data_IF_991290614074
#
_entry.id   IF_991290614074
#
_cell.length_a   1.000
_cell.length_b   1.000
_cell.length_c   1.000
_cell.angle_alpha   90.00
_cell.angle_beta   90.00
_cell.angle_gamma   90.00
#
_symmetry.space_group_name_H-M   'P 1'
#
loop_
_entity.id
_entity.type
_entity.pdbx_description
1 polymer ?
#
# COMPACT_ATOMS: atom_id res chain seq x y z
N UNK A 1 -12.28 12.05 -9.74
CA UNK A 1 -11.27 12.83 -9.05
C UNK A 1 -10.39 12.34 -7.71
N UNK A 2 -9.01 11.84 -8.29
CA UNK A 2 -7.80 10.81 -7.68
C UNK A 2 -7.36 11.80 -6.58
N UNK A 3 -7.44 11.36 -5.35
CA UNK A 3 -6.94 11.56 -4.10
C UNK A 3 -5.41 10.91 -4.11
N UNK A 4 -4.02 11.60 -4.40
CA UNK A 4 -3.24 11.28 -4.13
C UNK A 4 -2.60 11.64 -3.01
N UNK A 5 -1.91 10.62 -2.00
CA UNK A 5 -1.36 10.94 -0.86
C UNK A 5 0.23 10.97 -0.58
N UNK A 6 0.92 12.16 -0.11
CA UNK A 6 2.14 12.13 0.12
C UNK A 6 2.50 11.09 1.21
N UNK A 7 3.39 10.27 0.99
CA UNK A 7 3.55 9.39 1.93
C UNK A 7 3.96 10.17 3.74
N UNK A 8 4.57 11.17 3.50
CA UNK A 8 4.79 11.99 4.55
C UNK A 8 4.37 12.24 5.72
N UNK A 9 2.77 12.47 4.88
CA UNK A 9 1.64 12.69 5.09
C UNK A 9 0.42 11.58 5.81
N UNK A 10 1.47 10.63 5.49
CA UNK A 10 0.39 9.06 5.95
C UNK A 10 0.76 8.59 7.20
N UNK A 11 1.68 8.73 7.98
CA UNK A 11 2.19 8.26 9.23
C UNK A 11 1.53 8.16 10.14
N UNK A 12 0.77 7.29 10.60
CA UNK A 12 -0.09 7.15 11.50
C UNK A 12 -1.67 7.11 11.41
N UNK A 13 -2.06 7.67 9.87
CA UNK A 13 -3.27 7.60 9.49
C UNK A 13 -4.22 6.67 9.39
N UNK A 14 -5.46 7.08 9.30
CA UNK A 14 -6.83 5.39 9.23
C UNK A 14 -7.70 6.01 8.73
N UNK A 15 -7.74 5.38 7.80
CA UNK A 15 -8.92 5.82 6.20
C UNK A 15 -10.14 5.04 6.90
N UNK A 16 -11.05 5.39 6.50
CA UNK A 16 -12.56 4.49 6.79
C UNK A 16 -13.38 4.38 6.05
N UNK A 17 -13.35 3.20 5.11
CA UNK A 17 -14.00 2.37 4.24
C UNK A 17 -15.39 2.09 4.06
N UNK A 18 -15.84 2.09 5.77
CA UNK A 18 -17.28 1.85 5.61
C UNK A 18 -18.20 0.36 4.89
N UNK A 19 -16.78 -0.60 4.99
CA UNK A 19 -17.57 -1.65 4.84
C UNK A 19 -17.08 -2.15 3.41
N UNK A 20 -16.25 -1.66 2.49
CA UNK A 20 -16.36 -2.28 1.18
C UNK A 20 -15.75 -3.47 1.12
N UNK A 21 -16.56 -3.69 0.04
CA UNK A 21 -16.07 -5.23 -0.21
C UNK A 21 -15.06 -5.71 -1.12
N UNK A 22 -13.80 -6.38 -1.06
CA UNK A 22 -12.84 -6.56 -1.90
C UNK A 22 -14.13 -7.58 -2.76
N UNK A 23 -13.39 -6.69 -4.36
CA UNK A 23 -13.68 -7.66 -5.68
C UNK A 23 -12.64 -8.36 -6.04
N UNK A 24 -11.56 -8.12 -6.50
CA UNK A 24 -10.31 -8.59 -6.80
C UNK A 24 -9.09 -8.30 -6.02
N UNK A 25 -8.06 -8.34 -6.58
CA UNK A 25 -6.75 -8.00 -6.01
C UNK A 25 -5.59 -8.43 -7.11
N UNK A 26 -5.38 -7.18 -7.78
CA UNK A 26 -4.25 -7.60 -9.11
C UNK A 26 -2.92 -7.43 -8.68
N UNK A 27 -1.70 -8.16 -8.94
CA UNK A 27 -0.51 -7.73 -8.37
C UNK A 27 -0.18 -6.88 -9.48
N UNK A 28 0.61 -5.45 -9.55
CA UNK A 28 1.21 -5.21 -10.37
C UNK A 28 2.57 -5.43 -10.63
N UNK A 29 3.33 -5.87 -11.32
CA UNK A 29 4.45 -6.21 -11.93
C UNK A 29 4.71 -5.50 -13.46
N UNK A 30 4.83 -4.54 -13.95
CA UNK A 30 4.98 -4.18 -15.01
C UNK A 30 6.13 -3.74 -15.40
N UNK A 31 6.61 -3.46 -16.75
CA UNK A 31 7.74 -2.74 -17.26
C UNK A 31 7.80 -1.29 -17.50
N UNK A 32 6.56 -0.52 -16.73
CA UNK A 32 6.46 0.81 -16.49
C UNK A 32 7.37 1.22 -15.30
N UNK A 33 7.76 0.65 -14.80
CA UNK A 33 8.53 1.21 -13.62
C UNK A 33 7.65 1.31 -12.03
N UNK A 34 6.78 -0.08 -12.01
CA UNK A 34 6.04 0.26 -10.99
C UNK A 34 5.47 -1.60 -10.17
N UNK A 35 5.73 -1.64 -9.20
CA UNK A 35 5.30 -2.83 -8.56
C UNK A 35 4.69 -2.34 -7.63
N UNK A 36 3.54 -3.66 -7.29
CA UNK A 36 2.80 -3.27 -6.23
C UNK A 36 1.42 -4.38 -6.30
N UNK A 37 0.22 -3.69 -5.65
CA UNK A 37 -1.07 -4.04 -5.90
C UNK A 37 -1.99 -3.20 -6.08
N UNK A 38 -3.15 -3.38 -6.97
CA UNK A 38 -4.56 -2.38 -7.37
C UNK A 38 -5.58 -3.65 -6.59
N UNK A 39 -6.27 -3.06 -5.98
CA UNK A 39 -7.26 -3.70 -4.84
C UNK A 39 -8.68 -3.37 -5.70
N UNK A 40 -9.41 -4.00 -6.28
CA UNK A 40 -10.83 -3.26 -6.72
C UNK A 40 -11.92 -3.66 -5.78
N UNK A 41 -12.33 -2.73 -5.14
CA UNK A 41 -13.98 -3.29 -4.18
C UNK A 41 -14.80 -3.08 -5.18
N UNK A 42 -16.17 -3.32 -4.49
CA UNK A 42 -17.54 -3.27 -4.97
C UNK A 42 -17.87 -1.79 -5.25
N UNK A 43 -18.87 -1.63 -6.50
CA UNK A 43 -18.59 -0.13 -7.74
C UNK A 43 -17.13 0.35 -8.05
N UNK A 44 -16.30 -0.76 -8.31
CA UNK A 44 -14.80 -0.75 -9.41
C UNK A 44 -13.79 0.52 -8.88
N UNK A 45 -14.56 1.14 -7.34
CA UNK A 45 -13.40 1.82 -6.86
C UNK A 45 -11.90 1.30 -6.56
N UNK A 46 -10.95 1.57 -6.68
CA UNK A 46 -9.86 1.05 -6.59
C UNK A 46 -8.92 1.70 -5.29
N UNK A 47 -8.15 0.91 -4.76
CA UNK A 47 -6.45 1.11 -3.70
C UNK A 47 -5.65 0.80 -4.57
N UNK A 48 -4.68 1.86 -5.25
CA UNK A 48 -3.20 1.20 -5.89
C UNK A 48 -2.68 1.65 -4.78
N UNK A 49 -1.63 0.41 -4.30
CA UNK A 49 -0.67 0.42 -3.71
C UNK A 49 0.98 -0.03 -4.53
N UNK A 50 2.16 1.62 -4.77
CA UNK A 50 2.82 1.00 -5.18
C UNK A 50 4.29 1.60 -5.00
N UNK A 51 5.09 0.58 -5.53
CA UNK A 51 6.66 1.28 -5.51
C UNK A 51 7.59 1.40 -6.55
N UNK A 52 8.27 1.83 -7.28
CA UNK A 52 8.78 2.07 -8.14
C UNK A 52 9.63 0.94 -7.89
N UNK A 53 9.31 0.35 -9.26
CA UNK A 53 10.38 -0.58 -9.28
C UNK A 53 11.77 -1.03 -10.13
N UNK A 54 12.31 0.23 -10.30
CA UNK A 54 13.47 0.63 -11.12
C UNK A 54 14.73 0.81 -9.86
N UNK A 55 15.61 -0.77 -10.76
CA UNK A 55 16.63 -0.91 -9.71
C UNK A 55 17.99 0.01 -10.04
N UNK A 56 18.00 0.78 -9.00
CA UNK A 56 19.28 1.36 -9.08
C UNK A 56 20.36 0.87 -8.04
N UNK A 57 21.53 0.55 -8.43
CA UNK A 57 22.21 -0.18 -7.36
C UNK A 57 22.47 -0.30 -6.22
N UNK A 58 22.42 -1.60 -5.86
CA UNK A 58 22.30 -2.33 -4.57
C UNK A 58 21.34 -1.79 -3.29
N UNK A 59 19.49 -1.25 -4.41
CA UNK A 59 18.57 -1.42 -3.57
C UNK A 59 17.94 -2.70 -3.66
N UNK A 60 16.94 -3.05 -2.32
CA UNK A 60 16.31 -4.11 -2.03
C UNK A 60 14.86 -3.91 -2.12
N UNK A 61 14.21 -3.36 -3.09
CA UNK A 61 13.11 -3.04 -2.97
C UNK A 61 12.30 -4.20 -3.19
N UNK A 62 10.74 -3.99 -2.88
CA UNK A 62 9.65 -4.79 -3.22
C UNK A 62 8.45 -4.52 -2.63
N UNK A 63 6.90 -5.51 -2.17
CA UNK A 63 5.79 -5.42 -1.75
C UNK A 63 5.37 -6.80 -1.74
N UNK A 64 4.90 -6.69 -0.63
CA UNK A 64 4.36 -8.00 -0.40
C UNK A 64 3.07 -8.11 0.38
N UNK A 65 2.10 -8.97 0.26
CA UNK A 65 0.83 -8.87 1.08
C UNK A 65 1.10 -10.11 2.04
N UNK A 66 0.55 -10.46 3.32
CA UNK A 66 0.94 -11.53 4.27
C UNK A 66 0.25 -12.82 3.77
N UNK A 67 -1.08 -12.06 3.52
CA UNK A 67 -1.61 -13.37 3.10
C UNK A 67 -1.79 -13.81 1.44
N UNK A 68 -1.18 -13.52 0.69
CA UNK A 68 -1.19 -13.86 -1.25
C UNK A 68 -1.33 -15.22 -1.32
N UNK A 69 -1.15 -16.45 -0.27
CA UNK A 69 -1.40 -18.08 -0.54
C UNK A 69 -2.94 -18.37 -0.40
N UNK A 70 -3.78 -17.48 0.71
CA UNK A 70 -4.95 -17.44 0.58
C UNK A 70 -6.05 -16.70 -0.23
N UNK A 71 -6.63 -17.22 -1.20
CA UNK A 71 -7.69 -16.77 -1.93
C UNK A 71 -8.90 -16.00 -0.99
N UNK A 72 -8.76 -16.03 0.55
CA UNK A 72 -9.73 -15.99 1.27
C UNK A 72 -9.80 -14.17 1.25
N UNK A 73 -9.35 -13.23 0.68
CA UNK A 73 -9.80 -11.94 0.97
C UNK A 73 -10.80 -11.35 -0.23
N UNK A 74 -11.29 -12.44 -1.59
CA UNK A 74 -12.45 -11.79 -2.11
C UNK A 74 -13.62 -11.69 -1.13
N UNK A 75 -14.80 -10.99 -1.52
CA UNK A 75 -15.54 -10.92 -0.45
C UNK A 75 -15.43 -10.19 1.27
N UNK A 76 -14.05 -9.99 1.65
CA UNK A 76 -13.77 -9.41 2.79
C UNK A 76 -14.54 -8.24 2.60
N UNK A 77 -14.91 -7.80 3.51
CA UNK A 77 -15.23 -5.97 4.07
C UNK A 77 -14.37 -4.98 4.86
N UNK A 78 -13.42 -4.20 4.04
CA UNK A 78 -12.41 -3.65 4.78
C UNK A 78 -13.43 -2.14 5.38
N UNK A 79 -13.10 -2.20 6.61
CA UNK A 79 -13.97 -1.44 7.64
C UNK A 79 -12.98 0.18 7.72
N UNK A 80 -11.14 -0.19 7.70
CA UNK A 80 -10.66 1.03 8.15
C UNK A 80 -8.96 0.41 6.84
N UNK A 81 -8.61 1.59 6.97
CA UNK A 81 -6.90 0.88 6.79
C UNK A 81 -5.81 1.91 7.37
N UNK A 82 -5.08 1.14 8.14
CA UNK A 82 -4.40 1.76 9.06
C UNK A 82 -2.62 2.08 8.28
N UNK A 83 -2.07 3.26 8.30
CA UNK A 83 -0.88 3.43 7.83
C UNK A 83 0.05 3.71 8.36
N UNK A 84 1.28 2.86 8.45
CA UNK A 84 2.33 3.16 9.58
C UNK A 84 3.58 3.04 8.14
N UNK A 85 4.32 4.17 8.72
CA UNK A 85 5.69 4.43 7.85
C UNK A 85 6.77 4.50 8.82
N UNK A 86 7.52 3.70 8.72
CA UNK A 86 8.75 2.95 9.45
C UNK A 86 9.93 3.94 8.57
N UNK A 87 10.67 5.13 8.85
CA UNK A 87 11.92 5.16 7.91
C UNK A 87 13.11 5.32 8.72
N UNK A 88 13.46 4.32 9.98
CA UNK A 88 14.62 3.62 11.00
C UNK A 88 14.46 2.42 10.70
N UNK A 89 14.06 1.48 9.81
CA UNK A 89 14.55 -0.12 9.69
C UNK A 89 16.09 -0.17 9.33
N UNK A 90 16.91 -0.17 10.79
CA UNK A 90 18.42 -0.19 10.98
C UNK A 90 18.48 -1.51 11.50
N UNK A 91 19.03 -1.98 9.86
CA UNK A 91 19.72 -3.60 10.53
C UNK A 91 21.34 -2.91 9.57
N UNK A 92 22.33 -2.54 10.70
CA UNK A 92 23.80 -2.52 10.59
C UNK A 92 24.27 -1.84 8.80
N UNK A 93 23.86 -0.44 8.91
CA UNK A 93 24.30 0.05 7.77
C UNK A 93 23.01 0.03 6.06
N UNK A 94 21.64 -0.37 6.35
CA UNK A 94 20.83 -0.39 5.28
C UNK A 94 20.07 0.43 6.44
N UNK A 95 19.87 1.31 5.51
CA UNK A 95 19.11 2.72 5.79
C UNK A 95 17.14 2.46 5.04
N UNK A 96 16.31 1.98 5.59
CA UNK A 96 15.47 1.71 4.81
C UNK A 96 14.04 2.27 4.91
N UNK A 97 12.97 2.17 4.14
CA UNK A 97 12.24 3.27 4.19
C UNK A 97 10.68 1.88 3.75
N UNK A 98 9.84 1.72 5.06
CA UNK A 98 9.28 0.72 5.04
C UNK A 98 7.78 1.15 5.14
N UNK A 99 6.76 0.64 4.20
CA UNK A 99 4.89 1.35 4.82
C UNK A 99 4.15 0.17 5.16
N UNK A 100 3.63 0.18 5.95
CA UNK A 100 2.90 -1.07 6.01
C UNK A 100 1.66 -0.19 6.35
N UNK A 101 0.22 -1.12 5.62
CA UNK A 101 -1.28 -0.92 5.48
C UNK A 101 -1.66 -1.85 5.68
N UNK A 102 -1.95 -1.52 7.04
CA UNK A 102 -3.03 -2.55 7.84
C UNK A 102 -4.57 -2.88 7.83
N UNK A 103 -5.32 -3.45 6.62
CA UNK A 103 -6.25 -3.92 6.48
C UNK A 103 -7.23 -3.98 7.47
N UNK A 104 -8.56 -3.68 8.01
CA UNK A 104 -9.08 -4.24 9.15
C UNK A 104 -10.20 -4.57 8.04
N UNK A 105 -10.64 -5.87 8.77
CA UNK A 105 -12.15 -6.49 8.05
C UNK A 105 -13.16 -6.46 9.50
N UNK A 106 -14.04 -6.85 8.47
CA UNK A 106 -15.43 -6.67 10.02
C UNK A 106 -15.63 -8.31 9.59
N UNK A 107 -16.01 -9.17 8.52
CA UNK A 107 -15.86 -10.59 8.60
C UNK A 107 -15.10 -11.75 7.76
N UNK A 108 -13.39 -10.90 8.09
CA UNK A 108 -12.65 -11.88 7.79
C UNK A 108 -11.13 -11.68 8.70
N UNK A 109 -10.39 -12.44 8.70
CA UNK A 109 -9.13 -12.10 9.44
C UNK A 109 -8.24 -10.46 9.12
N UNK A 110 -7.93 -9.61 9.43
CA UNK A 110 -7.20 -8.49 8.89
C UNK A 110 -5.93 -8.98 8.16
N UNK A 111 -5.94 -8.22 7.41
CA UNK A 111 -4.49 -8.29 6.54
C UNK A 111 -3.69 -7.16 6.41
N UNK A 112 -2.16 -7.28 6.10
CA UNK A 112 -1.38 -6.16 5.52
C UNK A 112 -0.78 -6.45 4.33
N UNK A 113 -0.43 -5.47 3.91
CA UNK A 113 0.06 -4.66 2.38
C UNK A 113 1.48 -4.22 2.56
N UNK A 114 2.65 -4.55 3.00
CA UNK A 114 4.35 -3.58 3.01
C UNK A 114 4.78 -3.59 1.79
N UNK A 115 4.67 -2.20 1.39
CA UNK A 115 5.91 -1.72 0.12
C UNK A 115 7.53 -1.18 1.33
N UNK A 116 8.28 -1.86 0.69
CA UNK A 116 9.97 -1.57 1.65
C UNK A 116 11.06 -1.18 0.07
N UNK A 117 11.14 -0.05 0.62
CA UNK A 117 12.71 0.17 0.15
C UNK A 117 13.77 0.04 1.14
N UNK A 118 14.86 -0.96 0.78
CA UNK A 118 15.97 -1.03 1.59
C UNK A 118 17.43 -0.11 0.85
N UNK A 119 17.78 0.56 1.37
CA UNK A 119 18.99 1.00 0.37
C UNK A 119 20.03 1.47 1.60
N UNK A 120 21.50 1.39 1.20
CA UNK A 120 22.57 1.55 2.16
C UNK A 120 22.55 3.47 2.24
N UNK A 121 21.26 4.06 1.78
CA UNK A 121 20.97 5.75 2.17
C UNK A 121 21.74 6.69 0.90
N UNK A 122 21.48 6.44 -0.25
CA UNK A 122 21.63 7.27 -1.15
C UNK A 122 20.81 7.71 -2.39
N UNK A 123 19.82 6.41 -2.65
CA UNK A 123 18.57 6.83 -3.76
C UNK A 123 17.74 6.14 -2.86
N UNK A 124 16.33 6.94 -3.52
CA UNK A 124 15.52 6.42 -2.56
C UNK A 124 14.12 6.32 -4.15
N UNK A 125 13.63 5.14 -3.78
CA UNK A 125 12.29 4.83 -4.60
C UNK A 125 10.85 5.99 -4.16
N UNK A 126 10.60 5.70 -5.32
CA UNK A 126 9.39 6.58 -5.46
C UNK A 126 8.15 5.82 -4.79
N UNK A 127 7.06 5.91 -3.86
CA UNK A 127 6.00 5.27 -3.11
C UNK A 127 5.04 5.94 -3.27
N UNK A 128 3.93 5.57 -4.14
CA UNK A 128 2.65 5.87 -4.33
C UNK A 128 1.31 5.17 -3.90
N UNK A 129 0.37 5.98 -3.21
CA UNK A 129 -0.63 5.51 -3.08
C UNK A 129 -1.81 6.05 -3.30
N UNK A 130 -2.48 5.49 -4.08
CA UNK A 130 -4.01 6.13 -4.52
C UNK A 130 -5.17 5.52 -4.23
N UNK A 131 -6.36 6.56 -3.43
CA UNK A 131 -7.19 5.66 -3.41
C UNK A 131 -8.24 6.77 -4.01
N UNK A 132 -8.13 5.29 -5.60
CA UNK A 132 -9.38 6.28 -6.16
C UNK A 132 -10.60 6.32 -5.63
N UNK A 133 -10.78 7.15 -5.04
CA UNK A 133 -12.20 7.31 -5.08
C UNK A 133 -12.86 8.90 -5.62
N UNK A 134 -14.10 8.76 -6.01
CA UNK A 134 -15.39 9.80 -6.52
C UNK A 134 -15.19 10.20 -5.05
N UNK A 135 -14.88 11.41 -4.37
CA UNK A 135 -14.78 12.42 -3.68
C UNK A 135 -14.80 11.35 -2.43
N UNK A 136 -13.57 12.24 -1.99
CA UNK A 136 -13.60 12.52 0.07
C UNK A 136 -13.14 14.09 -0.33
N UNK A 137 -14.32 14.60 0.10
CA UNK A 137 -14.20 15.91 0.50
C UNK A 137 -13.94 15.99 2.19
N UNK A 138 -12.77 17.42 2.04
CA UNK A 138 -12.11 17.71 3.43
C UNK A 138 -11.99 19.16 2.89
N UNK A 139 -12.99 19.58 3.67
CA UNK A 139 -12.58 21.58 3.48
C UNK A 139 -11.42 21.99 4.57
N UNK A 140 -10.78 22.87 4.03
CA UNK A 140 -10.19 23.55 4.62
C UNK A 140 -10.26 25.08 5.46
#
# INVERSE_FOLDING_TARGET
MTTNYDIKDLNNEEFILANKEIVNIIELNDLSHWGGYVITLKNDKKIVLKISNERRCCEEFGYFINKKSDNNLIGAKIRTIKVYVNNNVDDNFIKGKVINFIFKTTDYKNFDIMLYNYHNGWYSHDISVQIIDECFLYEI
#
